data_IF_574757095906
#
_entry.id   IF_574757095906
#
_cell.length_a   1.000
_cell.length_b   1.000
_cell.length_c   1.000
_cell.angle_alpha   90.00
_cell.angle_beta   90.00
_cell.angle_gamma   90.00
#
_symmetry.space_group_name_H-M   'P 1'
#
loop_
_entity.id
_entity.type
_entity.pdbx_description
1 polymer ?
#
# COMPACT_ATOMS: atom_id res chain seq x y z
N UNK A 1 12.15 -0.98 -9.83
CA UNK A 1 11.19 -1.89 -8.90
C UNK A 1 11.78 -3.68 -9.96
N UNK A 2 12.18 -4.20 -9.37
CA UNK A 2 12.42 -5.95 -10.04
C UNK A 2 11.32 -6.44 -9.97
N UNK A 3 11.35 -7.19 -10.74
CA UNK A 3 9.85 -8.29 -11.15
C UNK A 3 8.78 -7.45 -12.21
N UNK A 4 8.72 -6.28 -12.56
CA UNK A 4 7.10 -5.53 -13.01
C UNK A 4 6.31 -6.75 -13.75
N UNK A 5 7.19 -6.84 -14.45
CA UNK A 5 6.54 -7.98 -15.38
C UNK A 5 5.69 -9.06 -14.86
N UNK A 6 5.81 -9.78 -13.83
CA UNK A 6 5.21 -10.42 -12.99
C UNK A 6 3.84 -9.82 -11.88
N UNK A 7 3.44 -8.96 -12.50
CA UNK A 7 2.50 -8.70 -11.29
C UNK A 7 1.83 -9.24 -9.60
N UNK A 8 1.84 -10.79 -9.95
CA UNK A 8 1.45 -11.71 -8.66
C UNK A 8 2.99 -11.38 -7.73
N UNK A 9 4.15 -11.60 -8.30
CA UNK A 9 4.99 -11.65 -7.60
C UNK A 9 5.41 -10.20 -6.56
N UNK A 10 4.97 -8.97 -7.84
CA UNK A 10 4.94 -7.68 -7.00
C UNK A 10 4.34 -7.82 -5.92
N UNK A 11 2.46 -8.32 -6.16
CA UNK A 11 1.87 -8.29 -4.91
C UNK A 11 2.33 -8.72 -3.87
N UNK A 12 2.82 -10.33 -4.19
CA UNK A 12 3.46 -10.63 -2.55
C UNK A 12 4.77 -10.02 -1.81
N UNK A 13 5.53 -9.53 -2.56
CA UNK A 13 6.29 -8.44 -2.43
C UNK A 13 6.24 -7.35 -1.49
N UNK A 14 5.06 -6.71 -2.07
CA UNK A 14 4.69 -5.57 -1.46
C UNK A 14 3.97 -5.58 -0.04
N UNK A 15 3.43 -6.70 -0.16
CA UNK A 15 2.59 -7.62 0.68
C UNK A 15 3.61 -8.20 2.10
N UNK A 16 4.43 -9.07 1.94
CA UNK A 16 5.57 -9.36 2.70
C UNK A 16 6.37 -8.49 3.35
N UNK A 17 6.39 -7.19 2.53
CA UNK A 17 7.48 -6.24 2.96
C UNK A 17 6.50 -5.01 3.93
N UNK A 18 5.38 -5.02 3.78
CA UNK A 18 4.05 -4.16 4.44
C UNK A 18 4.10 -5.16 5.62
N UNK A 19 3.47 -6.59 5.13
CA UNK A 19 3.75 -7.03 7.08
C UNK A 19 5.14 -6.55 7.97
N UNK A 20 6.05 -7.20 7.32
CA UNK A 20 6.81 -7.19 8.38
C UNK A 20 7.65 -5.20 8.94
N UNK A 21 7.42 -4.32 7.87
CA UNK A 21 7.61 -2.77 8.62
C UNK A 21 6.12 -2.88 9.12
N UNK A 22 4.94 -3.19 9.39
CA UNK A 22 3.70 -2.99 9.61
C UNK A 22 3.62 -4.01 11.26
N UNK A 23 5.10 -5.05 11.53
CA UNK A 23 5.07 -5.48 13.15
C UNK A 23 5.23 -4.69 14.23
N UNK A 24 6.27 -3.08 13.76
CA UNK A 24 7.11 -2.65 14.71
C UNK A 24 5.75 -1.71 15.19
N UNK A 25 5.09 -0.71 14.26
CA UNK A 25 3.75 -0.05 15.29
C UNK A 25 2.69 -1.45 15.72
N UNK A 26 2.63 -1.95 15.43
CA UNK A 26 1.96 -3.31 16.17
C UNK A 26 2.36 -4.03 17.39
N UNK A 27 3.56 -4.22 17.41
CA UNK A 27 3.88 -4.47 18.84
C UNK A 27 4.33 -3.68 19.88
N UNK A 28 4.84 -2.50 19.00
CA UNK A 28 5.25 -1.04 20.28
C UNK A 28 3.72 -0.67 20.86
N UNK A 29 2.57 -0.42 20.14
CA UNK A 29 1.62 -0.11 20.73
C UNK A 29 0.98 -1.13 21.63
N UNK A 30 0.92 -1.95 21.45
CA UNK A 30 0.61 -3.30 22.11
C UNK A 30 1.14 -3.34 23.39
N UNK A 31 2.81 -3.01 23.18
CA UNK A 31 3.28 -2.61 24.53
C UNK A 31 2.74 -1.82 25.38
N UNK A 32 2.68 -0.22 24.77
CA UNK A 32 2.24 0.56 25.55
C UNK A 32 1.05 0.44 25.62
N UNK A 33 0.06 -0.76 26.20
CA UNK A 33 -1.18 -0.42 26.08
C UNK A 33 -2.29 0.18 25.50
N UNK A 34 -1.69 0.97 24.58
CA UNK A 34 -2.63 1.69 23.31
C UNK A 34 -3.61 0.83 22.24
N UNK A 35 -4.33 0.44 23.21
CA UNK A 35 -5.83 -0.49 22.37
C UNK A 35 -6.40 -0.02 21.29
N UNK A 36 -6.74 1.26 21.34
CA UNK A 36 -7.22 2.26 20.07
C UNK A 36 -6.30 2.35 18.93
N UNK A 37 -5.03 2.48 19.25
CA UNK A 37 -4.22 2.72 18.21
C UNK A 37 -3.89 1.32 17.43
N UNK A 38 -3.49 0.42 18.05
CA UNK A 38 -3.19 -1.07 17.89
C UNK A 38 -4.78 -1.30 16.93
N UNK A 39 -5.50 -1.11 17.35
CA UNK A 39 -6.91 -1.88 16.39
C UNK A 39 -7.32 -0.63 15.67
N UNK A 40 -7.08 0.58 15.39
CA UNK A 40 -6.84 1.54 14.53
C UNK A 40 -5.90 1.34 13.41
N UNK A 41 -4.77 1.29 13.65
CA UNK A 41 -3.39 0.64 12.72
C UNK A 41 -4.10 -0.77 12.17
N UNK A 42 -4.38 -1.83 12.66
CA UNK A 42 -4.76 -3.00 12.22
C UNK A 42 -6.06 -3.06 10.94
N UNK A 43 -7.06 -1.96 11.76
CA UNK A 43 -7.93 -1.98 10.87
C UNK A 43 -7.71 -0.96 8.88
N UNK A 44 -7.47 -0.48 9.08
CA UNK A 44 -6.66 0.45 8.34
C UNK A 44 -5.80 -0.74 7.36
N UNK A 45 -4.82 -1.44 7.89
CA UNK A 45 -3.72 -2.17 6.84
C UNK A 45 -4.71 -3.33 6.86
N UNK A 46 -5.64 -3.76 6.95
CA UNK A 46 -6.35 -4.30 6.54
C UNK A 46 -7.38 -4.23 5.61
N UNK A 47 -7.34 -3.19 5.37
CA UNK A 47 -8.25 -2.42 4.14
C UNK A 47 -7.50 -2.04 3.20
N UNK A 48 -6.09 -1.79 3.53
CA UNK A 48 -4.58 -1.70 2.92
C UNK A 48 -4.82 -2.74 1.58
N UNK A 49 -4.52 -3.88 2.61
CA UNK A 49 -3.99 -5.32 1.82
C UNK A 49 -5.47 -5.32 0.56
N UNK A 50 -6.80 -5.49 1.34
CA UNK A 50 -7.94 -5.25 0.06
C UNK A 50 -7.47 -4.68 -0.89
N UNK A 51 -7.58 -3.46 -0.31
CA UNK A 51 -7.86 -2.76 -1.80
C UNK A 51 -5.76 -2.93 -2.48
N UNK A 52 -4.97 -2.92 -2.37
CA UNK A 52 -3.98 -3.98 -3.03
C UNK A 52 -4.42 -5.03 -4.05
N UNK A 53 -5.09 -6.05 -3.75
CA UNK A 53 -5.63 -7.32 -3.88
C UNK A 53 -6.63 -6.83 -5.06
N UNK A 54 -7.33 -5.91 -5.00
CA UNK A 54 -8.39 -5.10 -5.86
C UNK A 54 -7.56 -4.87 -6.90
N UNK A 55 -6.62 -3.94 -6.43
CA UNK A 55 -5.73 -3.12 -7.50
C UNK A 55 -5.34 -4.24 -8.41
N UNK A 56 -4.72 -5.29 -8.07
CA UNK A 56 -4.15 -6.53 -8.43
C UNK A 56 -4.91 -6.94 -9.57
N UNK A 57 -6.33 -7.20 -9.49
CA UNK A 57 -7.19 -7.73 -9.99
C UNK A 57 -7.53 -6.91 -11.40
N UNK A 58 -7.63 -5.77 -11.14
CA UNK A 58 -7.88 -4.17 -12.01
C UNK A 58 -6.90 -4.07 -13.31
N UNK A 59 -5.53 -4.14 -12.55
CA UNK A 59 -4.83 -4.67 -13.54
C UNK A 59 -4.46 -5.92 -14.52
N UNK A 60 -4.60 -6.96 -13.92
CA UNK A 60 -5.07 -8.54 -14.84
C UNK A 60 -6.49 -7.99 -15.36
N UNK A 61 -7.43 -7.23 -15.04
CA UNK A 61 -8.74 -7.02 -15.64
C UNK A 61 -8.28 -6.20 -16.96
N UNK A 62 -7.44 -4.90 -17.01
CA UNK A 62 -7.20 -3.99 -17.53
C UNK A 62 -6.19 -4.50 -18.60
N UNK A 63 -4.85 -5.08 -18.74
CA UNK A 63 -4.54 -6.33 -19.58
C UNK A 63 -4.95 -6.77 -20.85
N UNK A 64 -6.14 -7.13 -20.51
CA UNK A 64 -7.06 -7.80 -21.40
C UNK A 64 -8.26 -7.32 -21.95
N UNK A 65 -8.24 -6.09 -22.29
CA UNK A 65 -9.14 -4.69 -22.24
C UNK A 65 -8.45 -4.50 -23.99
N UNK A 66 -9.12 -3.64 -24.64
CA UNK A 66 -8.70 -2.93 -25.82
C UNK A 66 -8.03 -1.28 -24.97
N UNK A 67 -6.98 -0.77 -25.25
CA UNK A 67 -6.59 0.67 -24.86
C UNK A 67 -7.40 1.44 -24.39
N UNK A 68 -8.31 2.12 -24.95
CA UNK A 68 -8.95 2.91 -24.79
C UNK A 68 -9.80 1.96 -23.49
N UNK A 69 -11.17 1.54 -23.58
CA UNK A 69 -11.47 0.61 -22.70
C UNK A 69 -10.94 0.65 -21.94
N UNK A 70 -9.54 0.12 -21.51
CA UNK A 70 -8.79 -0.25 -20.50
C UNK A 70 -8.66 1.34 -19.49
N UNK A 71 -7.98 1.91 -20.20
CA UNK A 71 -7.81 3.20 -19.71
C UNK A 71 -9.15 4.06 -18.95
N UNK A 72 -10.21 3.78 -19.49
CA UNK A 72 -11.97 4.47 -18.95
C UNK A 72 -11.67 3.30 -17.97
N UNK A 73 -11.75 2.05 -17.71
CA UNK A 73 -12.04 1.32 -16.99
C UNK A 73 -11.05 1.65 -15.31
N UNK A 74 -9.54 1.40 -15.73
CA UNK A 74 -8.70 2.03 -14.59
C UNK A 74 -8.97 3.42 -13.75
N UNK A 75 -9.16 4.28 -14.73
CA UNK A 75 -9.65 5.89 -13.84
C UNK A 75 -11.02 5.77 -13.38
N UNK A 76 -11.86 5.12 -13.75
CA UNK A 76 -13.16 5.11 -12.99
C UNK A 76 -12.89 3.85 -11.62
N UNK A 77 -11.87 3.08 -11.79
CA UNK A 77 -11.59 2.41 -10.80
C UNK A 77 -10.95 3.28 -9.01
N UNK A 78 -9.80 4.27 -9.88
CA UNK A 78 -9.36 4.93 -8.80
C UNK A 78 -10.79 5.95 -7.98
N UNK A 79 -11.30 6.44 -8.62
CA UNK A 79 -12.80 7.05 -8.32
C UNK A 79 -13.10 6.26 -7.18
N UNK A 80 -13.12 4.95 -7.12
CA UNK A 80 -13.68 3.96 -6.32
C UNK A 80 -12.96 4.05 -5.26
N UNK A 81 -11.48 3.66 -6.12
CA UNK A 81 -10.24 3.45 -4.51
C UNK A 81 -10.36 4.91 -3.62
N UNK A 82 -10.50 5.66 -4.37
CA UNK A 82 -10.69 7.30 -3.33
C UNK A 82 -12.36 6.98 -2.37
N UNK A 83 -12.87 6.92 -3.17
CA UNK A 83 -14.41 6.62 -2.45
C UNK A 83 -13.90 5.84 -0.83
N UNK A 84 -13.63 4.82 -1.21
CA UNK A 84 -13.42 3.48 -0.25
C UNK A 84 -12.05 4.25 0.68
N UNK A 85 -11.22 5.35 0.22
CA UNK A 85 -10.40 5.28 0.99
C UNK A 85 -11.27 6.49 2.03
N UNK A 86 -12.18 7.53 1.87
CA UNK A 86 -12.87 8.34 2.19
C UNK A 86 -14.18 7.54 3.55
N UNK A 87 -15.02 6.71 2.96
CA UNK A 87 -15.45 5.61 3.85
C UNK A 87 -15.12 4.99 5.22
N UNK A 88 -13.44 4.83 5.36
CA UNK A 88 -12.81 4.04 5.89
C UNK A 88 -12.62 4.93 6.72
N UNK A 89 -11.69 6.18 6.37
CA UNK A 89 -11.82 7.15 7.24
C UNK A 89 -13.03 7.79 8.09
N UNK A 90 -13.71 7.98 7.56
CA UNK A 90 -15.24 8.43 8.24
C UNK A 90 -15.56 7.48 9.25
N UNK A 91 -15.66 6.28 8.89
CA UNK A 91 -15.79 5.14 9.97
C UNK A 91 -15.02 5.48 11.03
N UNK A 92 -13.10 5.43 10.81
CA UNK A 92 -12.67 5.29 11.89
C UNK A 92 -12.95 6.31 12.85
N UNK A 93 -12.98 7.89 12.31
CA UNK A 93 -13.33 8.97 12.98
C UNK A 93 -14.85 8.74 13.57
N UNK A 94 -15.92 8.15 13.57
CA UNK A 94 -16.83 7.73 13.90
C UNK A 94 -17.17 7.02 15.20
N UNK A 95 -15.61 6.03 14.94
CA UNK A 95 -15.62 4.82 16.12
C UNK A 95 -14.69 5.08 17.07
N UNK A 96 -15.36 5.14 18.19
CA UNK A 96 -14.56 5.79 19.55
C UNK A 96 -13.61 4.54 19.81
N UNK A 97 -13.52 3.40 19.58
CA UNK A 97 -12.49 2.31 19.58
C UNK A 97 -11.56 2.53 18.96
N UNK A 98 -10.79 3.49 17.82
CA UNK A 98 -10.56 3.44 16.27
C UNK A 98 -10.00 4.36 17.06
N UNK A 99 -8.38 4.83 16.74
CA UNK A 99 -7.50 5.55 16.33
C UNK A 99 -7.57 5.78 15.59
N UNK A 100 -8.08 7.10 15.06
CA UNK A 100 -8.45 7.98 13.42
C UNK A 100 -6.67 7.95 12.97
N UNK A 101 -5.85 8.37 13.57
CA UNK A 101 -4.41 8.83 12.56
C UNK A 101 -4.03 7.33 12.54
N UNK A 102 -4.11 6.54 13.80
CA UNK A 102 -3.67 4.93 13.65
C UNK A 102 -3.86 4.61 11.96
N UNK A 103 -5.22 4.66 12.07
CA UNK A 103 -6.01 3.54 10.67
C UNK A 103 -5.83 4.79 9.80
N UNK A 104 -4.98 6.06 9.82
CA UNK A 104 -5.21 6.36 8.59
C UNK A 104 -3.53 5.56 8.17
N UNK A 105 -2.74 5.98 8.95
CA UNK A 105 -1.42 4.83 8.68
C UNK A 105 -0.94 4.04 8.26
N UNK A 106 -2.42 2.84 8.70
CA UNK A 106 -2.26 1.82 8.30
C UNK A 106 -2.81 1.56 6.83
N UNK A 107 -3.95 2.31 6.54
CA UNK A 107 -4.50 2.81 5.40
C UNK A 107 -3.65 2.81 4.49
N UNK A 108 -2.50 3.70 4.63
CA UNK A 108 -1.82 4.30 3.68
C UNK A 108 0.09 3.81 3.61
N UNK A 109 0.00 2.17 4.46
CA UNK A 109 1.15 1.96 4.87
C UNK A 109 1.74 1.43 3.64
N UNK A 110 0.51 0.10 2.74
CA UNK A 110 1.07 -0.18 1.54
C UNK A 110 1.87 0.82 0.75
N UNK A 111 1.26 1.97 0.17
CA UNK A 111 1.27 2.88 -0.45
C UNK A 111 3.31 3.80 0.08
N UNK A 112 3.18 3.91 1.63
CA UNK A 112 4.41 4.13 2.18
C UNK A 112 5.54 2.78 1.57
N UNK A 113 5.42 1.45 1.69
CA UNK A 113 6.23 0.96 1.32
C UNK A 113 6.22 0.82 -0.32
N UNK A 114 5.42 0.75 -1.03
CA UNK A 114 5.63 1.08 -2.63
C UNK A 114 6.61 1.76 -2.91
N UNK A 115 6.15 3.56 -2.63
CA UNK A 115 7.18 4.86 -2.60
C UNK A 115 8.81 4.57 -1.66
N UNK A 116 8.68 3.78 -0.74
CA UNK A 116 10.31 3.59 -0.23
C UNK A 116 11.00 3.07 -0.89
N UNK A 117 10.00 1.63 -1.72
CA UNK A 117 11.21 0.64 -2.42
C UNK A 117 11.48 1.15 -3.67
N UNK A 118 10.79 2.17 -4.55
CA UNK A 118 10.77 2.80 -5.61
C UNK A 118 11.82 3.54 -5.52
N UNK A 119 11.80 4.66 -4.55
CA UNK A 119 13.35 5.41 -3.91
C UNK A 119 14.68 4.96 -4.05
N UNK A 120 13.84 3.71 -2.82
CA UNK A 120 15.49 2.85 -2.72
C UNK A 120 16.03 2.72 -4.10
N UNK A 121 15.32 1.50 -4.92
CA UNK A 121 16.05 1.49 -5.77
C UNK A 121 16.37 2.70 -6.97
N UNK A 122 15.58 3.52 -6.80
CA UNK A 122 16.56 4.64 -8.24
C UNK A 122 17.65 5.47 -7.13
N UNK A 123 18.08 5.48 -5.87
CA UNK A 123 19.32 5.55 -5.30
C UNK A 123 19.84 4.34 -5.50
N UNK A 124 19.81 3.05 -5.43
CA UNK A 124 20.91 2.30 -5.76
C UNK A 124 21.54 2.52 -7.36
N UNK A 125 20.43 2.49 -8.16
CA UNK A 125 20.81 2.43 -9.48
C UNK A 125 21.82 3.47 -10.05
N UNK A 126 21.67 4.99 -9.47
CA UNK A 126 22.43 5.99 -9.28
C UNK A 126 23.51 6.04 -8.20
N UNK A 127 23.83 5.40 -7.80
CA UNK A 127 24.87 5.23 -7.03
C UNK A 127 25.95 3.72 -7.58
N UNK A 128 25.51 3.25 -8.15
CA UNK A 128 25.49 1.87 -8.79
C UNK A 128 26.49 2.55 -10.42
N UNK A 129 25.82 3.19 -11.05
CA UNK A 129 26.02 3.77 -12.41
C UNK A 129 27.35 5.24 -12.23
N UNK A 130 27.52 5.88 -10.95
CA UNK A 130 28.24 7.01 -10.94
C UNK A 130 29.63 5.54 -10.28
N UNK A 131 29.55 4.19 -9.77
CA UNK A 131 31.12 3.76 -9.38
C UNK A 131 31.49 3.14 -10.49
N UNK A 132 30.28 2.83 -11.76
CA UNK A 132 30.69 2.06 -12.91
C UNK A 132 31.30 3.34 -13.78
N UNK A 133 31.41 4.21 -13.84
CA UNK A 133 31.83 5.54 -14.60
C UNK A 133 33.17 5.60 -13.72
N UNK A 134 33.68 5.74 -12.49
CA UNK A 134 34.98 5.73 -12.12
C UNK A 134 35.94 4.22 -12.41
N UNK A 135 35.26 3.03 -12.93
CA UNK A 135 35.66 1.75 -13.24
C UNK A 135 36.52 2.08 -14.61
#
# INVERSE_FOLDING_TARGET
MKDIDDPQKVQKEILKKTYLISLLPIISSLLAGEYDVTLGFIFGLVIATLLLRLKYNNIIRALSMEEESAEKFIRNRYFLEYALYFLVLVTAVRHARLNFLAAAVGLFMIKFVVISWSVIDLLKDTFQSKIDEYK
#
